data_IF_379145578306
#
_entry.id   IF_379145578306
#
_cell.length_a   1.000
_cell.length_b   1.000
_cell.length_c   1.000
_cell.angle_alpha   90.00
_cell.angle_beta   90.00
_cell.angle_gamma   90.00
#
_symmetry.space_group_name_H-M   'P 1'
#
loop_
_entity.id
_entity.type
_entity.pdbx_description
1 polymer ?
#
# COMPACT_ATOMS: atom_id res chain seq x y z
N UNK A 1 -28.65 -4.45 -24.89
CA UNK A 1 -27.82 -5.45 -24.25
C UNK A 1 -27.77 -5.09 -22.78
N UNK A 2 -28.65 -4.94 -21.95
CA UNK A 2 -28.06 -4.46 -20.72
C UNK A 2 -27.78 -5.15 -20.06
N UNK A 3 -26.45 -4.75 -19.47
CA UNK A 3 -25.60 -5.27 -18.47
C UNK A 3 -26.22 -4.60 -17.61
N UNK A 4 -27.50 -5.54 -16.63
CA UNK A 4 -27.73 -5.49 -15.66
C UNK A 4 -26.30 -5.50 -14.41
N UNK A 5 -26.31 -4.04 -13.56
CA UNK A 5 -25.37 -4.05 -12.72
C UNK A 5 -25.71 -5.04 -11.31
N UNK A 6 -25.41 -6.36 -11.99
CA UNK A 6 -25.65 -7.14 -10.05
C UNK A 6 -24.43 -7.17 -9.52
N UNK A 7 -24.79 -6.60 -8.59
CA UNK A 7 -23.74 -6.44 -7.07
C UNK A 7 -23.28 -7.83 -6.42
N UNK A 8 -22.14 -7.94 -6.50
CA UNK A 8 -21.44 -8.94 -6.35
C UNK A 8 -20.89 -9.24 -5.34
N UNK A 9 -20.40 -10.15 -4.56
CA UNK A 9 -19.87 -10.63 -3.25
C UNK A 9 -18.01 -9.83 -3.57
N UNK A 10 -17.80 -9.94 -4.82
CA UNK A 10 -16.57 -8.97 -4.88
C UNK A 10 -16.82 -7.47 -4.60
N UNK A 11 -17.71 -6.79 -4.84
CA UNK A 11 -18.00 -5.61 -4.30
C UNK A 11 -17.79 -5.53 -3.25
N UNK A 12 -18.36 -6.45 -2.10
CA UNK A 12 -18.76 -6.22 -0.80
C UNK A 12 -16.95 -6.62 -0.02
N UNK A 13 -16.32 -7.55 -1.01
CA UNK A 13 -14.77 -8.01 -0.68
C UNK A 13 -14.04 -6.61 -1.02
N UNK A 14 -14.68 -5.59 -1.72
CA UNK A 14 -13.62 -4.58 -2.08
C UNK A 14 -14.29 -3.53 -0.94
N UNK A 15 -15.09 -3.46 -0.60
CA UNK A 15 -15.56 -2.54 0.42
C UNK A 15 -14.85 -2.89 1.83
N UNK A 16 -14.82 -4.29 2.14
CA UNK A 16 -14.55 -4.95 3.27
C UNK A 16 -12.75 -4.25 3.39
N UNK A 17 -12.22 -4.89 2.53
CA UNK A 17 -10.38 -4.51 2.51
C UNK A 17 -10.33 -3.13 2.30
N UNK A 18 -10.99 -2.43 1.92
CA UNK A 18 -10.65 -0.70 1.87
C UNK A 18 -11.61 -0.12 2.55
N UNK A 19 -11.79 -0.61 4.01
CA UNK A 19 -12.36 -0.01 5.01
C UNK A 19 -11.04 -0.03 5.59
N UNK A 20 -11.12 1.22 6.65
CA UNK A 20 -10.16 1.72 7.60
C UNK A 20 -10.42 0.70 8.92
N UNK A 21 -11.95 0.28 8.98
CA UNK A 21 -11.75 -1.10 10.39
C UNK A 21 -11.37 -2.32 10.36
N UNK A 22 -10.44 -2.11 8.69
CA UNK A 22 -9.63 -3.30 7.91
C UNK A 22 -8.22 -3.50 9.08
N UNK A 23 -8.32 -5.00 10.09
CA UNK A 23 -7.25 -4.82 11.09
C UNK A 23 -5.73 -4.90 10.19
N UNK A 24 -4.73 -3.68 9.47
CA UNK A 24 -3.80 -4.20 8.72
C UNK A 24 -2.66 -3.70 9.12
N UNK A 25 -3.10 -2.50 10.67
CA UNK A 25 -1.81 -1.83 11.13
C UNK A 25 -1.76 -0.51 10.46
N UNK A 26 -1.96 -0.35 9.19
CA UNK A 26 -1.14 0.77 8.38
C UNK A 26 -2.34 2.13 8.86
N UNK A 27 -3.13 2.17 9.96
CA UNK A 27 -3.14 3.52 11.05
C UNK A 27 -2.08 3.93 11.91
N UNK A 28 -1.14 3.00 12.31
CA UNK A 28 -0.36 3.76 13.26
C UNK A 28 1.17 4.32 12.12
N UNK A 29 0.96 4.40 10.73
CA UNK A 29 1.75 5.01 10.00
C UNK A 29 2.18 6.25 9.31
N UNK A 30 3.27 7.05 9.41
CA UNK A 30 3.10 8.40 8.87
C UNK A 30 4.12 8.92 7.84
N UNK A 31 4.40 7.64 7.33
CA UNK A 31 5.03 7.57 6.44
C UNK A 31 6.09 8.65 5.80
N UNK A 32 6.93 9.18 7.48
CA UNK A 32 7.89 10.16 7.90
C UNK A 32 7.46 11.49 7.75
N UNK A 33 6.20 11.81 7.71
CA UNK A 33 4.92 12.71 7.99
C UNK A 33 5.21 13.60 9.04
N UNK A 34 5.48 12.66 10.10
CA UNK A 34 5.25 12.88 11.75
C UNK A 34 7.10 14.14 11.40
N UNK A 35 8.23 13.71 10.89
CA UNK A 35 9.31 14.47 10.96
C UNK A 35 9.12 15.76 10.17
N UNK A 36 8.73 16.19 9.04
CA UNK A 36 8.36 16.62 8.28
C UNK A 36 6.85 18.22 8.99
N UNK A 37 6.49 17.71 10.07
CA UNK A 37 5.37 18.19 10.62
C UNK A 37 6.21 18.94 11.96
N UNK A 38 7.27 18.16 13.02
CA UNK A 38 8.29 19.17 13.53
C UNK A 38 9.56 19.64 12.57
N UNK A 39 9.50 19.90 11.85
CA UNK A 39 10.07 20.86 10.81
C UNK A 39 9.46 21.80 10.34
N UNK A 40 8.39 22.42 10.71
CA UNK A 40 7.43 23.39 9.97
C UNK A 40 7.31 23.21 8.30
N UNK A 41 7.49 22.24 8.03
CA UNK A 41 7.21 21.83 6.23
C UNK A 41 5.88 21.74 5.33
N UNK A 42 4.92 21.57 6.66
CA UNK A 42 3.62 21.15 5.99
C UNK A 42 3.10 22.24 7.09
N UNK A 43 2.33 23.28 6.33
CA UNK A 43 2.00 23.98 6.91
C UNK A 43 0.34 24.08 6.17
N UNK A 44 0.28 23.71 4.85
CA UNK A 44 -1.10 24.06 4.09
C UNK A 44 -1.34 22.52 3.45
N UNK A 45 -2.59 22.30 3.21
CA UNK A 45 -3.20 21.32 2.56
C UNK A 45 -2.77 20.98 1.04
N UNK A 46 -2.00 22.32 0.58
CA UNK A 46 -1.89 22.22 -0.49
C UNK A 46 -0.40 21.26 -0.39
N UNK A 47 0.61 21.60 0.15
CA UNK A 47 2.05 21.00 0.49
C UNK A 47 1.73 19.24 0.70
N UNK A 48 0.77 19.09 1.76
CA UNK A 48 0.21 17.68 1.68
C UNK A 48 -0.19 16.58 0.66
N UNK A 49 -1.08 17.47 -0.49
CA UNK A 49 -1.16 17.31 -1.73
C UNK A 49 -0.08 17.13 -2.86
N UNK A 50 0.63 17.76 -2.59
CA UNK A 50 2.24 17.98 -3.75
C UNK A 50 2.90 16.74 -3.01
N UNK A 51 3.11 16.53 -1.90
CA UNK A 51 3.94 15.37 -0.84
C UNK A 51 3.30 13.99 -1.22
N UNK A 52 1.98 13.33 -1.50
CA UNK A 52 1.20 12.23 -1.21
C UNK A 52 1.15 12.11 -3.32
N UNK A 53 1.43 13.43 -4.18
CA UNK A 53 1.61 13.36 -5.55
C UNK A 53 3.12 12.56 -5.62
N UNK A 54 4.08 13.25 -4.87
CA UNK A 54 5.39 12.52 -4.81
C UNK A 54 5.68 11.22 -4.85
N UNK A 55 4.78 10.82 -3.28
CA UNK A 55 4.90 8.85 -2.98
C UNK A 55 3.82 8.38 -4.46
N UNK A 56 2.76 8.73 -4.87
CA UNK A 56 2.32 8.37 -5.73
C UNK A 56 2.87 7.91 -7.17
N UNK A 57 4.11 8.96 -7.45
CA UNK A 57 4.94 9.45 -8.88
C UNK A 57 6.39 8.97 -9.03
N UNK A 58 6.55 8.55 -7.81
CA UNK A 58 8.02 8.89 -7.34
C UNK A 58 8.75 7.53 -6.50
N UNK A 59 7.44 6.79 -6.21
CA UNK A 59 7.71 5.79 -5.26
C UNK A 59 6.09 4.44 -5.25
N UNK A 60 5.63 5.01 -4.65
CA UNK A 60 4.80 3.47 -4.38
C UNK A 60 3.91 3.35 -5.52
N UNK A 61 3.81 4.13 -6.64
CA UNK A 61 3.09 3.79 -8.05
C UNK A 61 4.05 2.93 -8.55
N UNK A 62 5.43 3.50 -9.04
CA UNK A 62 6.53 2.64 -9.74
C UNK A 62 7.23 1.80 -9.21
N UNK A 63 6.69 1.18 -7.57
CA UNK A 63 7.16 0.41 -7.12
C UNK A 63 6.06 -0.74 -6.49
N UNK A 64 5.20 -0.55 -5.79
CA UNK A 64 4.48 -0.98 -5.12
C UNK A 64 2.94 -1.50 -5.89
N UNK A 65 2.77 -0.71 -6.41
CA UNK A 65 1.83 -1.00 -7.52
C UNK A 65 1.93 -1.98 -8.59
N UNK A 66 3.40 -1.52 -9.47
CA UNK A 66 3.90 -2.41 -10.34
C UNK A 66 4.21 -4.16 -9.74
N UNK A 67 4.98 -3.65 -8.29
CA UNK A 67 4.92 -5.09 -8.14
C UNK A 67 3.47 -6.40 -7.58
N UNK A 68 2.21 -5.09 -7.53
CA UNK A 68 1.19 -6.18 -6.99
C UNK A 68 0.56 -6.78 -8.75
N UNK A 69 0.71 -5.54 -9.34
CA UNK A 69 0.29 -5.79 -10.78
C UNK A 69 1.11 -7.13 -11.40
N UNK A 70 2.54 -7.71 -11.08
CA UNK A 70 3.10 -8.74 -11.30
C UNK A 70 2.81 -9.77 -10.59
N UNK A 71 1.89 -10.00 -9.62
CA UNK A 71 1.67 -10.81 -8.75
C UNK A 71 0.58 -11.44 -9.17
N UNK A 72 -0.19 -10.66 -9.54
CA UNK A 72 -1.47 -11.08 -10.54
C UNK A 72 -1.34 -11.97 -10.92
N UNK A 73 -0.21 -11.54 -12.36
CA UNK A 73 0.14 -12.20 -13.28
C UNK A 73 0.72 -13.36 -13.09
N UNK A 74 0.97 -13.89 -12.11
CA UNK A 74 2.02 -14.82 -11.55
C UNK A 74 0.72 -15.95 -10.78
N UNK A 75 -0.03 -15.19 -10.33
CA UNK A 75 -1.43 -15.66 -9.53
C UNK A 75 -1.38 -16.37 -10.64
N UNK A 76 -1.82 -15.90 -11.92
CA UNK A 76 -2.31 -16.48 -13.13
C UNK A 76 -1.79 -18.12 -13.68
N UNK A 77 -0.58 -17.65 -13.61
CA UNK A 77 0.44 -18.49 -14.05
C UNK A 77 0.91 -19.65 -13.75
N UNK A 78 0.73 -19.37 -12.13
CA UNK A 78 0.92 -20.36 -10.83
C UNK A 78 2.54 -20.43 -10.64
N UNK A 79 2.73 -18.97 -10.55
CA UNK A 79 4.35 -19.07 -10.94
C UNK A 79 5.10 -18.67 -9.30
N UNK A 80 5.02 -19.27 -8.36
CA UNK A 80 5.41 -18.94 -6.80
C UNK A 80 6.71 -18.74 -7.23
N UNK A 81 7.69 -19.20 -7.98
CA UNK A 81 9.16 -18.98 -7.84
C UNK A 81 9.43 -16.98 -7.78
N UNK A 82 8.65 -16.61 -8.90
CA UNK A 82 8.36 -15.12 -9.36
C UNK A 82 7.74 -14.51 -8.34
N UNK A 83 6.58 -14.75 -7.51
CA UNK A 83 5.93 -14.18 -6.38
C UNK A 83 7.09 -14.14 -5.46
N UNK A 84 7.83 -14.88 -4.65
CA UNK A 84 8.86 -14.85 -3.72
C UNK A 84 10.11 -13.75 -4.11
N UNK A 85 10.23 -13.94 -5.61
CA UNK A 85 11.11 -12.86 -6.20
C UNK A 85 10.98 -11.20 -6.16
N UNK A 86 9.54 -10.95 -6.40
CA UNK A 86 8.75 -10.11 -6.10
C UNK A 86 8.84 -9.20 -4.89
N UNK A 87 8.53 -10.22 -3.94
CA UNK A 87 8.80 -9.87 -2.63
C UNK A 87 9.85 -9.33 -2.03
N UNK A 88 11.13 -10.53 -2.63
CA UNK A 88 12.38 -10.01 -2.33
C UNK A 88 12.71 -8.56 -2.57
N UNK A 89 12.26 -8.50 -4.22
CA UNK A 89 12.65 -7.27 -4.72
C UNK A 89 11.93 -5.82 -4.11
N UNK A 90 11.09 -6.22 -3.87
CA UNK A 90 9.79 -4.75 -3.11
C UNK A 90 10.86 -4.75 -1.68
N UNK A 91 10.76 -5.81 -0.91
CA UNK A 91 12.08 -5.70 0.60
C UNK A 91 12.84 -5.22 0.39
N UNK A 92 13.76 -5.27 -0.73
CA UNK A 92 15.13 -4.75 -0.73
C UNK A 92 15.11 -3.42 -1.18
N UNK A 93 14.21 -3.09 -1.86
CA UNK A 93 13.73 -1.52 -2.57
C UNK A 93 13.38 -0.74 -1.02
N UNK A 94 12.49 -0.97 -0.21
CA UNK A 94 12.30 -0.48 1.19
C UNK A 94 13.52 -0.09 1.62
N UNK A 95 14.30 1.05 1.28
CA UNK A 95 15.69 1.39 1.88
C UNK A 95 15.70 1.80 3.32
N UNK A 96 14.53 2.46 3.80
CA UNK A 96 14.67 2.61 5.43
C UNK A 96 13.69 1.63 5.95
N UNK A 97 14.63 1.12 7.06
CA UNK A 97 14.49 -0.28 8.17
C UNK A 97 12.64 0.18 8.37
N UNK A 98 12.41 1.33 9.13
CA UNK A 98 11.16 1.80 9.98
C UNK A 98 10.05 1.20 9.45
N UNK A 99 10.51 1.77 7.61
CA UNK A 99 8.94 1.66 6.61
C UNK A 99 9.29 0.42 5.94
N UNK A 100 10.13 -0.41 5.64
CA UNK A 100 10.63 -2.02 5.31
C UNK A 100 9.37 -2.96 6.15
N UNK A 101 10.24 -2.36 7.45
CA UNK A 101 9.17 -3.14 8.98
C UNK A 101 8.53 -2.84 8.97
N UNK A 102 7.33 -1.94 8.77
CA UNK A 102 5.72 -1.50 8.83
C UNK A 102 5.08 -2.50 8.05
N UNK A 103 6.24 -2.39 6.47
CA UNK A 103 5.21 -2.88 5.50
C UNK A 103 5.26 -4.39 5.45
N UNK A 104 6.18 -5.28 6.24
CA UNK A 104 6.52 -6.67 6.43
C UNK A 104 5.23 -6.78 7.79
N UNK A 105 4.89 -6.22 9.00
CA UNK A 105 4.28 -6.46 9.84
C UNK A 105 2.93 -6.42 9.56
N UNK A 106 2.73 -5.07 8.46
CA UNK A 106 1.23 -5.15 7.82
C UNK A 106 0.93 -6.26 6.69
N UNK A 107 1.71 -6.71 5.73
CA UNK A 107 1.36 -7.51 5.25
C UNK A 107 1.35 -9.15 5.73
N UNK A 108 1.76 -9.37 6.85
CA UNK A 108 1.30 -10.76 7.79
C UNK A 108 0.19 -10.63 8.39
N UNK A 109 0.36 -9.17 8.90
CA UNK A 109 -1.21 -9.43 9.56
C UNK A 109 -2.63 -9.30 8.84
N UNK A 110 -2.71 -8.60 7.28
CA UNK A 110 -3.13 -8.34 6.40
C UNK A 110 -3.79 -10.46 6.11
N UNK A 111 -2.58 -11.08 5.96
CA UNK A 111 -2.52 -12.26 5.23
C UNK A 111 -3.22 -13.22 6.76
N UNK A 112 -2.84 -13.23 7.65
CA UNK A 112 -3.78 -13.94 9.06
C UNK A 112 -5.15 -13.29 8.84
N UNK A 113 -5.50 -12.20 8.95
CA UNK A 113 -6.38 -11.85 8.72
C UNK A 113 -7.68 -12.67 7.57
N UNK A 114 -7.42 -12.13 6.21
CA UNK A 114 -7.74 -12.88 5.12
C UNK A 114 -7.97 -14.32 5.46
N UNK A 115 -6.85 -14.93 5.87
CA UNK A 115 -6.85 -16.82 5.94
C UNK A 115 -8.02 -17.32 7.23
N UNK A 116 -8.16 -15.86 8.06
CA UNK A 116 -9.53 -16.50 9.04
C UNK A 116 -10.52 -16.56 8.65
N UNK A 117 -10.67 -16.19 7.29
CA UNK A 117 -11.84 -16.02 6.30
C UNK A 117 -12.06 -16.72 5.38
N UNK A 118 -11.16 -16.73 4.28
CA UNK A 118 -11.12 -17.00 3.12
C UNK A 118 -9.99 -18.83 2.92
N UNK A 119 -11.08 -19.16 3.59
CA UNK A 119 -10.51 -21.32 3.15
C UNK A 119 -10.52 -21.84 1.90
N UNK A 120 -8.86 -22.33 1.57
CA UNK A 120 -9.07 -23.48 0.91
C UNK A 120 -8.07 -22.84 -0.52
N UNK A 121 -8.09 -21.50 -0.58
CA UNK A 121 -6.80 -20.76 -1.39
C UNK A 121 -5.73 -20.77 -1.28
N UNK A 122 -5.78 -21.89 -2.56
CA UNK A 122 -4.21 -22.70 -2.43
C UNK A 122 -2.57 -22.03 -2.21
N UNK A 123 -3.19 -20.53 -3.06
CA UNK A 123 -2.06 -19.69 -2.88
C UNK A 123 -1.87 -18.94 -1.84
N UNK A 124 -3.12 -18.45 -1.32
CA UNK A 124 -2.77 -17.67 0.07
C UNK A 124 -2.30 -18.59 1.61
N UNK A 125 -2.59 -19.60 1.17
CA UNK A 125 -2.28 -20.87 2.34
C UNK A 125 -0.72 -20.75 1.81
N UNK A 126 -0.37 -20.99 0.73
CA UNK A 126 1.02 -21.69 0.02
C UNK A 126 2.03 -20.24 0.77
N UNK A 127 1.71 -18.84 0.52
CA UNK A 127 2.68 -17.91 0.18
C UNK A 127 2.48 -18.01 2.15
N UNK A 128 1.45 -18.11 2.50
CA UNK A 128 1.64 -17.62 3.90
C UNK A 128 2.58 -18.34 4.59
N UNK A 129 2.62 -19.97 4.13
CA UNK A 129 3.25 -20.88 5.26
C UNK A 129 4.93 -20.21 4.65
N UNK A 130 4.97 -19.68 3.74
CA UNK A 130 6.32 -19.04 3.04
C UNK A 130 6.89 -18.17 4.12
N UNK A 131 6.24 -17.39 4.42
CA UNK A 131 6.24 -16.23 5.34
C UNK A 131 6.19 -16.56 6.53
N UNK A 132 5.65 -17.58 6.93
CA UNK A 132 5.72 -18.09 8.56
C UNK A 132 6.95 -19.04 8.65
N UNK A 133 7.59 -19.59 7.59
CA UNK A 133 8.66 -20.36 7.39
C UNK A 133 9.81 -19.28 7.39
N UNK A 134 9.91 -18.23 7.27
CA UNK A 134 11.01 -17.17 6.79
C UNK A 134 11.57 -17.13 5.38
N UNK A 135 11.18 -17.86 4.58
CA UNK A 135 11.18 -17.76 3.04
C UNK A 135 10.81 -17.04 2.24
N UNK A 136 9.51 -16.15 2.26
CA UNK A 136 9.19 -14.75 1.96
C UNK A 136 9.27 -13.84 3.38
N UNK A 137 9.38 -13.04 2.47
CA UNK A 137 9.30 -11.36 3.81
C UNK A 137 7.65 -11.05 4.05
N UNK A 138 6.95 -11.36 3.32
CA UNK A 138 5.88 -10.73 3.58
C UNK A 138 5.17 -9.47 3.24
N UNK A 139 6.24 -8.74 2.26
CA UNK A 139 5.66 -7.05 2.26
C UNK A 139 4.14 -7.37 1.86
N UNK A 140 3.62 -5.64 1.99
CA UNK A 140 2.62 -5.08 2.19
C UNK A 140 2.11 -5.24 1.03
N UNK A 141 2.81 -5.10 -0.79
CA UNK A 141 2.09 -5.15 -1.32
C UNK A 141 2.09 -6.43 -2.02
N UNK A 142 2.75 -7.39 -2.06
CA UNK A 142 2.44 -8.67 -2.60
C UNK A 142 1.76 -9.54 -1.82
N UNK A 143 1.51 -9.13 -0.28
CA UNK A 143 0.20 -9.72 0.88
C UNK A 143 -0.91 -9.30 0.26
N UNK A 144 -1.37 -7.73 -0.26
CA UNK A 144 -2.05 -7.67 -0.42
C UNK A 144 -3.27 -7.57 -2.14
N UNK A 145 -1.59 -8.00 -2.98
CA UNK A 145 -2.36 -8.60 -4.16
C UNK A 145 -2.64 -9.82 -4.06
N UNK A 146 -1.97 -10.93 -3.16
CA UNK A 146 -2.61 -12.62 -3.22
C UNK A 146 -4.12 -12.24 -2.35
N UNK A 147 -4.57 -11.66 -1.00
CA UNK A 147 -5.64 -11.30 -0.21
C UNK A 147 -6.17 -10.64 -1.45
N UNK A 148 -6.11 -9.54 -1.94
CA UNK A 148 -7.07 -9.17 -3.34
C UNK A 148 -7.29 -10.42 -3.91
N UNK A 149 -6.77 -11.09 -4.74
CA UNK A 149 -6.69 -12.50 -5.55
C UNK A 149 -7.66 -13.32 -5.05
N UNK A 150 -7.46 -13.97 -3.70
CA UNK A 150 -8.30 -14.56 -2.68
C UNK A 150 -9.86 -14.55 -2.97
N UNK A 151 -9.66 -13.16 -3.26
CA UNK A 151 -11.46 -12.31 -2.96
C UNK A 151 -12.24 -12.10 -4.21
N UNK A 152 -11.45 -12.48 -5.05
CA UNK A 152 -12.12 -12.20 -6.57
C UNK A 152 -12.00 -10.92 -6.87
N UNK A 153 -11.20 -10.12 -6.11
CA UNK A 153 -10.80 -8.47 -6.55
C UNK A 153 -9.87 -8.50 -8.10
N UNK A 154 -10.77 -7.84 -8.83
CA UNK A 154 -9.74 -7.96 -10.10
C UNK A 154 -8.41 -6.86 -9.82
N UNK A 155 -7.43 -7.53 -10.66
CA UNK A 155 -5.88 -6.39 -10.64
C UNK A 155 -5.79 -5.20 -10.38
N UNK A 156 -7.03 -4.48 -11.49
CA UNK A 156 -6.75 -2.77 -11.32
C UNK A 156 -7.58 -2.69 -10.35
N UNK A 157 -8.69 -2.74 -9.66
CA UNK A 157 -9.28 -2.39 -8.42
C UNK A 157 -8.58 -2.94 -7.20
N UNK A 158 -7.35 -4.11 -7.56
CA UNK A 158 -6.39 -4.02 -6.58
C UNK A 158 -5.94 -2.75 -6.06
N UNK A 159 -5.07 -2.31 -7.69
CA UNK A 159 -4.53 -1.33 -7.60
C UNK A 159 -4.87 0.01 -6.88
N UNK A 160 -5.61 0.12 -7.31
CA UNK A 160 -6.63 1.24 -7.05
C UNK A 160 -6.56 1.43 -5.54
N UNK A 161 -7.03 0.43 -4.68
CA UNK A 161 -7.38 -0.18 -3.36
C UNK A 161 -5.48 0.39 -2.83
N UNK A 162 -5.15 -0.28 -3.28
CA UNK A 162 -3.48 0.16 -2.28
C UNK A 162 -3.12 1.55 -2.48
N UNK A 163 -3.07 2.21 -3.68
CA UNK A 163 -2.84 3.56 -3.91
C UNK A 163 -3.97 4.82 -3.38
N UNK A 164 -5.07 4.17 -3.20
CA UNK A 164 -6.13 4.75 -2.27
C UNK A 164 -6.05 4.69 -0.89
N UNK A 165 -5.71 3.29 -0.70
CA UNK A 165 -5.53 3.27 1.06
C UNK A 165 -4.29 3.67 1.67
N UNK A 166 -3.34 4.12 0.63
CA UNK A 166 -2.02 4.64 1.09
C UNK A 166 -2.31 6.08 1.63
N UNK A 167 -2.95 6.60 -0.06
CA UNK A 167 -3.47 8.35 0.41
C UNK A 167 -3.97 9.00 1.49
N UNK A 168 -5.38 7.46 2.16
CA UNK A 168 -5.98 8.05 3.19
C UNK A 168 -5.23 7.87 4.54
N UNK A 169 -4.25 6.82 4.84
CA UNK A 169 -3.35 6.57 5.85
C UNK A 169 -2.34 8.25 6.04
N UNK A 170 -1.91 8.63 5.02
CA UNK A 170 -1.36 9.39 5.01
C UNK A 170 -2.22 11.18 5.20
N UNK A 171 -3.19 11.04 4.64
CA UNK A 171 -4.50 12.13 4.97
C UNK A 171 -4.73 12.07 6.81
N UNK A 172 -4.94 10.56 6.88
CA UNK A 172 -5.45 10.52 8.40
C UNK A 172 -4.17 10.69 9.58
N UNK A 173 -2.96 10.53 8.97
CA UNK A 173 -2.02 11.04 9.79
C UNK A 173 -1.46 12.51 9.91
N UNK A 174 -1.64 13.10 8.79
CA UNK A 174 -1.71 14.53 9.01
C UNK A 174 -2.84 15.24 9.75
N UNK A 175 -4.18 14.64 9.90
CA UNK A 175 -5.28 15.13 10.28
C UNK A 175 -4.97 14.78 12.21
N UNK A 176 -4.61 13.79 11.83
CA UNK A 176 -3.83 13.30 13.97
C UNK A 176 -2.95 14.55 13.95
N UNK A 177 -1.95 14.41 13.78
CA UNK A 177 -0.80 16.05 13.83
C UNK A 177 -1.50 17.05 13.80
N UNK A 178 -2.58 17.60 13.10
CA UNK A 178 -2.78 18.77 13.56
C UNK A 178 -2.63 19.08 11.94
N UNK A 179 -2.20 19.19 11.04
CA UNK A 179 -2.25 19.51 10.02
C UNK A 179 -2.95 19.87 9.39
N UNK A 180 -4.01 19.25 9.40
CA UNK A 180 -5.23 19.85 8.61
C UNK A 180 -7.10 19.13 9.39
N UNK A 181 -7.65 19.70 9.24
CA UNK A 181 -9.15 19.44 9.31
C UNK A 181 -9.95 18.29 8.70
N UNK A 182 -10.83 17.54 9.25
CA UNK A 182 -11.57 16.57 8.71
C UNK A 182 -11.70 16.76 7.14
N UNK A 183 -12.67 17.99 7.03
CA UNK A 183 -13.32 18.95 5.90
C UNK A 183 -11.70 18.87 4.83
N UNK A 184 -10.81 19.89 5.17
CA UNK A 184 -9.84 19.59 4.47
C UNK A 184 -9.25 18.51 3.65
N UNK A 185 -8.99 17.54 4.91
CA UNK A 185 -8.74 16.38 4.67
C UNK A 185 -9.72 15.36 3.06
N UNK A 186 -10.56 15.72 3.34
CA UNK A 186 -11.99 15.42 2.55
C UNK A 186 -11.32 15.75 1.03
N UNK A 187 -11.22 17.39 0.84
CA UNK A 187 -10.89 17.88 -0.06
C UNK A 187 -9.88 17.31 -0.59
N UNK A 188 -8.38 17.24 0.22
CA UNK A 188 -7.21 16.46 -0.67
C UNK A 188 -7.50 15.52 -0.87
N UNK A 189 -8.08 14.62 -0.21
CA UNK A 189 -8.41 13.04 -0.81
C UNK A 189 -9.09 13.07 -2.38
N UNK A 190 -9.99 14.03 -2.39
CA UNK A 190 -10.61 14.40 -3.77
C UNK A 190 -10.16 15.04 -4.61
N UNK A 191 -9.41 15.83 -4.45
CA UNK A 191 -8.23 16.56 -5.14
C UNK A 191 -7.20 15.62 -5.84
N UNK A 192 -6.81 14.34 -5.04
CA UNK A 192 -5.94 13.22 -5.79
C UNK A 192 -6.24 12.22 -6.15
N UNK A 193 -7.95 12.03 -6.76
CA UNK A 193 -8.52 10.89 -7.36
C UNK A 193 -7.84 10.88 -8.94
N UNK A 194 -7.68 11.85 -9.52
CA UNK A 194 -7.22 11.95 -11.05
C UNK A 194 -5.64 11.20 -10.88
N UNK A 195 -5.19 11.71 -9.92
CA UNK A 195 -3.26 11.22 -9.56
C UNK A 195 -3.12 9.82 -9.13
N UNK A 196 -4.20 9.14 -8.14
CA UNK A 196 -4.53 8.20 -8.14
C UNK A 196 -4.98 7.19 -9.49
N UNK A 197 -5.38 7.71 -10.05
CA UNK A 197 -5.90 6.74 -11.13
C UNK A 197 -5.04 7.09 -12.60
N UNK A 198 -4.17 8.09 -12.47
CA UNK A 198 -3.23 8.08 -13.42
C UNK A 198 -1.82 7.36 -12.82
N UNK A 199 -1.52 7.06 -11.91
CA UNK A 199 -0.67 5.95 -11.71
C UNK A 199 -0.95 4.94 -10.89
N UNK A 200 -2.04 4.27 -11.45
CA UNK A 200 -2.33 2.83 -11.19
C UNK A 200 -2.12 2.45 -12.67
N UNK A 201 -2.69 3.51 -13.96
CA UNK A 201 -3.15 3.26 -15.01
C UNK A 201 -1.39 3.02 -15.44
N UNK A 202 -0.32 4.24 -14.68
CA UNK A 202 1.03 4.01 -15.58
C UNK A 202 1.97 3.04 -15.23
N UNK A 203 1.35 1.69 -14.17
CA UNK A 203 2.36 1.46 -13.25
C UNK A 203 1.81 -0.43 -13.21
N UNK A 204 0.35 -0.77 -13.14
CA UNK A 204 0.01 -1.93 -12.94
C UNK A 204 0.20 -2.78 -13.91
N UNK A 205 0.94 -2.72 -15.31
CA UNK A 205 1.09 -3.15 -16.13
C UNK A 205 2.11 -3.31 -16.75
N UNK A 206 3.41 -2.41 -15.88
CA UNK A 206 4.21 -2.84 -15.81
C UNK A 206 5.69 -4.20 -15.59
N UNK A 207 6.43 -4.39 -16.17
CA UNK A 207 7.12 -5.35 -15.87
C UNK A 207 8.04 -5.32 -14.77
N UNK A 208 8.21 -6.27 -13.63
CA UNK A 208 8.90 -6.10 -12.94
C UNK A 208 10.09 -5.47 -12.75
N UNK A 209 10.69 -5.66 -13.91
CA UNK A 209 12.17 -5.11 -14.26
C UNK A 209 12.68 -3.29 -14.66
N UNK A 210 11.15 -3.25 -14.74
CA UNK A 210 11.01 -1.22 -14.78
C UNK A 210 10.69 -0.77 -13.24
N UNK A 211 10.86 -1.53 -12.18
CA UNK A 211 10.30 -0.97 -10.99
C UNK A 211 11.28 -0.06 -10.63
N UNK A 212 11.33 1.42 -10.00
CA UNK A 212 11.80 2.02 -10.03
C UNK A 212 11.61 3.10 -8.59
N UNK A 213 12.47 3.58 -7.86
CA UNK A 213 12.08 4.73 -7.05
C UNK A 213 12.94 5.69 -7.06
N UNK A 214 12.59 7.11 -7.40
CA UNK A 214 13.37 8.05 -6.75
C UNK A 214 12.93 9.19 -5.77
N UNK A 215 12.91 9.35 -4.98
CA UNK A 215 12.02 10.66 -4.17
C UNK A 215 12.99 11.00 -2.52
N UNK A 216 14.13 11.53 -2.86
CA UNK A 216 15.38 11.62 -2.41
C UNK A 216 14.71 12.61 -0.61
N UNK A 217 13.74 13.42 -1.09
CA UNK A 217 13.11 14.16 0.23
C UNK A 217 12.74 13.36 0.74
N UNK A 218 11.42 12.24 0.29
CA UNK A 218 10.78 11.53 1.43
C UNK A 218 11.76 10.68 2.02
N UNK A 219 13.16 10.06 1.68
CA UNK A 219 13.90 9.01 1.89
C UNK A 219 14.74 9.59 2.91
N UNK A 220 14.88 10.62 2.69
CA UNK A 220 16.15 11.88 4.29
C UNK A 220 14.76 11.73 5.37
N UNK A 221 13.71 12.37 4.78
CA UNK A 221 12.36 12.64 5.76
C UNK A 221 12.02 11.07 6.86
N UNK A 222 11.97 10.42 6.12
CA UNK A 222 11.94 8.43 6.74
C UNK A 222 13.35 8.29 7.35
N UNK A 223 14.26 8.56 6.87
CA UNK A 223 15.69 8.33 7.72
C UNK A 223 15.80 9.68 9.46
N UNK A 224 15.09 10.67 9.53
CA UNK A 224 15.03 11.58 10.03
C UNK A 224 14.02 11.26 11.56
N UNK A 225 13.02 10.63 10.80
CA UNK A 225 11.63 10.00 11.55
C UNK A 225 12.40 8.57 12.27
N UNK A 226 12.86 7.81 11.79
CA UNK A 226 13.82 6.91 12.68
C UNK A 226 13.96 7.35 13.46
N UNK A 227 15.07 8.47 13.29
CA UNK A 227 16.26 8.75 14.44
C UNK A 227 15.65 9.92 15.59
N UNK A 228 13.98 10.21 15.31
CA UNK A 228 13.60 10.48 16.74
C UNK A 228 13.39 9.87 17.59
N UNK A 229 13.40 10.65 18.89
CA UNK A 229 13.64 10.27 20.39
C UNK A 229 12.09 9.65 20.26
N UNK A 230 11.12 10.43 20.59
CA UNK A 230 9.83 10.35 20.61
C UNK A 230 8.99 10.41 19.86
N UNK A 231 8.21 9.67 19.28
CA UNK A 231 7.40 9.33 18.16
C UNK A 231 5.84 8.84 18.19
N UNK A 232 4.73 9.25 17.76
CA UNK A 232 3.43 9.36 17.71
C UNK A 232 2.95 7.83 17.00
N UNK A 233 3.91 8.20 15.68
CA UNK A 233 3.77 6.74 14.66
C UNK A 233 4.73 5.48 14.85
N UNK A 234 4.76 4.78 14.11
CA UNK A 234 5.93 4.01 14.05
C UNK A 234 6.79 4.06 12.37
N UNK A 235 6.63 4.59 11.80
CA UNK A 235 7.05 5.32 10.43
C UNK A 235 6.93 6.66 10.14
#
# INVERSE_FOLDING_TARGET
MNMDNEISLEDLSFLQLSDSFFPTGLYTTSNGLEALFYEGKLKKPKHLQDLIKTFLFQQIGPTDCTALGNVYDCINSSDLAEILRTDQMIYSMKLIEEVREASVRSGIQLLRCVNSFVLGNTILDHYQRMVKNGEASGVYPVSFAIACNSLSITKYRAGLMLLYGFTITVVAAAIRLGILQHLEGQKVIHNLKPSILSSVHSNIQKPLSSMWQFAPIIDITQIKHEQMDSKMFIT
#
